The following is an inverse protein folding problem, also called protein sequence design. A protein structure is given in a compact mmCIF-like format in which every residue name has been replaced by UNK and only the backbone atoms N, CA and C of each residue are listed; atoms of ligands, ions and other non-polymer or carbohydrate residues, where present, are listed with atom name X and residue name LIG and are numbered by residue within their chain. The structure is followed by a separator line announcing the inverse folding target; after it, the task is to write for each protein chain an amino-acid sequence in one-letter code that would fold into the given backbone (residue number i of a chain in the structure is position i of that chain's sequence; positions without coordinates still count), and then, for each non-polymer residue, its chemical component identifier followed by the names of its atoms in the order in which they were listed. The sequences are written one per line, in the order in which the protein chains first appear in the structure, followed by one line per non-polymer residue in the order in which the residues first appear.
data_IF_820553708666
#
_entry.id   IF_820553708666
#
_cell.length_a   1.000
_cell.length_b   1.000
_cell.length_c   1.000
_cell.angle_alpha   90.00
_cell.angle_beta   90.00
_cell.angle_gamma   90.00
#
_symmetry.space_group_name_H-M   'P 1'
#
loop_
_entity.id
_entity.type
_entity.pdbx_description
1 polymer ?
#
# COMPACT_ATOMS: atom_id res chain seq x y z
N UNK A 1 17.25 20.59 -7.53
CA UNK A 1 17.20 19.00 -6.88
C UNK A 1 16.92 19.45 -5.15
N UNK A 2 15.39 19.79 -4.67
CA UNK A 2 15.57 20.24 -3.22
C UNK A 2 15.92 19.36 -2.32
N UNK A 3 16.46 19.51 -0.97
CA UNK A 3 16.50 18.74 -0.23
C UNK A 3 15.64 17.54 -0.03
N UNK A 4 14.37 17.95 0.56
CA UNK A 4 13.40 16.86 0.08
C UNK A 4 13.01 16.04 -0.06
N UNK A 5 13.04 15.86 -1.78
CA UNK A 5 13.13 15.38 -2.76
C UNK A 5 14.19 13.71 -2.70
N UNK A 6 15.52 14.48 -2.06
CA UNK A 6 16.82 13.02 -2.05
C UNK A 6 16.14 12.42 -0.44
N UNK A 7 15.13 12.94 -0.22
CA UNK A 7 14.69 12.29 1.14
C UNK A 7 13.44 11.26 1.11
N UNK A 8 12.87 11.63 0.14
CA UNK A 8 11.44 11.03 -0.27
C UNK A 8 12.23 9.89 -1.45
N UNK A 9 13.28 9.92 -2.01
CA UNK A 9 14.03 9.02 -3.31
C UNK A 9 14.25 7.52 -2.32
N UNK A 10 15.51 8.32 -0.93
CA UNK A 10 16.03 7.78 -0.70
C UNK A 10 14.69 6.51 0.72
N UNK A 11 14.05 6.87 0.90
CA UNK A 11 13.07 6.10 1.34
C UNK A 11 11.81 4.99 0.61
N UNK A 12 12.31 5.58 -1.11
CA UNK A 12 11.45 5.12 -1.81
C UNK A 12 12.48 3.76 -2.34
N UNK A 13 13.33 4.14 -2.41
CA UNK A 13 14.21 2.81 -2.59
C UNK A 13 14.03 1.44 -1.39
N UNK A 14 13.91 2.02 -0.10
CA UNK A 14 13.84 0.66 0.81
C UNK A 14 12.27 -0.09 0.36
N UNK A 15 11.57 0.79 -0.23
CA UNK A 15 10.32 0.48 -0.07
C UNK A 15 9.95 -0.87 -1.47
N UNK A 16 9.27 -2.25 -1.07
CA UNK A 16 9.40 -2.94 -1.95
C UNK A 16 8.10 -2.89 -3.00
N UNK A 17 8.39 -3.25 -4.32
CA UNK A 17 6.98 -3.41 -5.22
C UNK A 17 6.58 -4.73 -4.82
N UNK A 18 5.15 -5.23 -4.78
CA UNK A 18 4.63 -6.25 -4.69
C UNK A 18 4.04 -6.29 -5.81
N UNK A 19 4.25 -7.51 -6.79
CA UNK A 19 4.08 -7.76 -8.06
C UNK A 19 2.41 -8.75 -8.43
N UNK A 20 2.39 -9.03 -6.82
CA UNK A 20 0.69 -9.98 -7.17
C UNK A 20 -0.25 -8.57 -6.45
N UNK A 21 -0.06 -7.85 -6.33
CA UNK A 21 -1.03 -6.28 -5.72
C UNK A 21 -1.05 -5.40 -6.84
N UNK A 22 -0.17 -5.46 -8.33
CA UNK A 22 -0.05 -4.94 -9.73
C UNK A 22 -0.32 -3.02 -8.98
N UNK A 23 -1.15 -2.39 -9.79
CA UNK A 23 -1.46 -0.80 -9.60
C UNK A 23 -2.14 -0.52 -8.00
N UNK A 24 -2.39 -1.89 -7.34
CA UNK A 24 -2.72 -1.17 -5.82
C UNK A 24 -1.46 -1.26 -4.96
N UNK A 25 -0.61 -2.26 -5.50
CA UNK A 25 0.87 -1.78 -4.65
C UNK A 25 1.21 -0.33 -3.87
N UNK A 26 0.96 -0.03 -2.73
CA UNK A 26 1.60 0.93 -1.89
C UNK A 26 3.12 1.59 -2.25
N UNK A 27 3.57 0.60 -2.67
CA UNK A 27 4.92 1.22 -3.06
C UNK A 27 5.12 2.22 -4.11
N UNK A 28 4.48 1.54 -5.39
CA UNK A 28 4.49 1.99 -6.64
C UNK A 28 2.96 3.19 -6.85
N UNK A 29 2.44 3.20 -5.84
CA UNK A 29 1.33 4.24 -5.81
C UNK A 29 2.36 5.48 -4.76
N UNK A 30 2.86 5.12 -3.47
CA UNK A 30 3.86 5.95 -3.05
C UNK A 30 4.96 7.39 -4.35
N UNK A 31 5.55 6.23 -5.07
CA UNK A 31 6.18 6.57 -6.23
C UNK A 31 5.46 8.10 -7.43
N UNK A 32 4.59 7.16 -7.78
CA UNK A 32 3.49 7.98 -8.64
C UNK A 32 3.09 9.46 -7.88
N UNK A 33 2.87 9.16 -6.37
CA UNK A 33 2.62 10.50 -6.15
C UNK A 33 3.73 11.57 -5.46
N UNK A 34 4.99 10.94 -4.71
CA UNK A 34 5.91 12.23 -5.03
C UNK A 34 6.48 12.33 -6.42
N UNK A 35 6.37 11.54 -7.50
CA UNK A 35 7.15 11.92 -8.90
C UNK A 35 5.67 13.63 -9.75
N UNK A 36 4.50 13.00 -8.81
CA UNK A 36 3.58 14.28 -9.37
C UNK A 36 3.83 15.59 -8.60
N UNK A 37 3.71 15.05 -7.25
CA UNK A 37 4.01 16.01 -6.25
C UNK A 37 5.36 17.30 -6.64
N UNK A 38 6.67 16.41 -7.23
CA UNK A 38 7.78 17.18 -7.28
C UNK A 38 8.28 17.60 -8.94
N UNK A 39 7.26 16.89 -10.10
CA UNK A 39 7.72 17.55 -11.42
C UNK A 39 6.65 18.84 -11.70
N UNK A 40 5.01 18.52 -11.32
CA UNK A 40 4.62 19.88 -11.40
C UNK A 40 4.82 21.56 -11.17
N UNK A 41 6.37 21.66 -10.92
CA UNK A 41 6.76 22.73 -10.29
C UNK A 41 5.84 23.59 -9.32
N UNK A 42 5.02 22.69 -8.47
CA UNK A 42 4.66 22.86 -6.82
C UNK A 42 5.57 22.51 -6.10
N UNK A 43 7.17 22.03 -6.22
CA UNK A 43 7.93 21.91 -5.42
C UNK A 43 8.50 23.02 -4.26
N UNK A 44 8.10 24.31 -4.93
CA UNK A 44 8.49 25.90 -4.22
C UNK A 44 7.35 26.01 -2.72
N UNK A 45 6.52 25.53 -3.30
CA UNK A 45 4.74 25.68 -2.16
C UNK A 45 4.67 24.60 -1.73
N UNK A 46 6.02 23.99 -1.20
CA UNK A 46 5.52 22.65 -0.05
C UNK A 46 5.75 22.78 0.97
N UNK A 47 4.72 22.24 1.64
CA UNK A 47 5.20 22.66 3.27
C UNK A 47 5.94 21.30 3.98
N UNK A 48 7.56 22.47 4.84
CA UNK A 48 8.29 21.67 4.99
C UNK A 48 7.99 20.72 6.30
N UNK A 49 7.13 21.44 6.95
CA UNK A 49 6.87 20.49 7.86
C UNK A 49 5.57 19.58 7.75
N UNK A 50 4.60 19.42 6.70
CA UNK A 50 4.26 18.70 6.45
C UNK A 50 4.63 17.49 5.50
N UNK A 51 6.21 17.77 4.73
CA UNK A 51 6.75 16.95 4.62
C UNK A 51 7.37 16.03 5.44
N UNK A 52 8.43 16.67 6.46
CA UNK A 52 9.24 15.89 7.18
C UNK A 52 8.32 15.05 7.93
N UNK A 53 7.37 14.98 8.15
CA UNK A 53 6.03 14.61 9.02
C UNK A 53 5.42 13.65 8.23
N UNK A 54 5.08 13.55 7.12
CA UNK A 54 4.55 12.73 6.25
C UNK A 54 6.22 11.38 6.04
N UNK A 55 7.42 11.81 5.72
CA UNK A 55 8.39 11.31 5.54
C UNK A 55 8.64 10.35 6.84
N UNK A 56 8.37 11.14 7.42
CA UNK A 56 8.65 10.19 9.26
C UNK A 56 7.35 9.09 9.58
N UNK A 57 6.10 9.48 9.04
CA UNK A 57 5.35 8.65 9.08
C UNK A 57 5.77 7.22 8.41
N UNK A 58 5.95 7.86 6.94
CA UNK A 58 6.33 6.48 5.96
C UNK A 58 7.62 5.34 6.41
N UNK A 59 8.69 6.01 6.63
CA UNK A 59 9.95 5.34 7.06
C UNK A 59 9.56 4.53 8.62
N UNK A 60 8.90 4.98 9.78
CA UNK A 60 8.01 4.15 10.60
C UNK A 60 7.29 2.74 9.91
N UNK A 61 6.50 3.02 8.86
CA UNK A 61 5.96 1.92 8.17
C UNK A 61 7.33 0.85 7.25
N UNK A 62 8.26 1.37 6.66
CA UNK A 62 8.98 0.76 5.61
C UNK A 62 9.88 0.17 7.15
N UNK A 63 10.02 0.62 8.09
CA UNK A 63 11.26 0.09 8.87
C UNK A 63 10.46 -1.37 9.57
N UNK A 64 8.60 -1.06 9.62
CA UNK A 64 8.08 -2.03 10.18
C UNK A 64 8.26 -1.72 12.33
N UNK A 65 8.36 -0.40 12.06
CA UNK A 65 8.34 0.04 13.63
C UNK A 65 7.63 -0.07 14.81
N UNK A 66 6.30 -0.16 14.71
CA UNK A 66 5.20 -0.69 14.90
C UNK A 66 4.81 -2.07 15.24
N UNK A 67 4.83 -2.72 14.51
CA UNK A 67 5.21 -4.14 14.79
C UNK A 67 6.11 -4.48 15.59
N UNK A 68 7.16 -4.25 15.63
CA UNK A 68 8.20 -4.46 16.17
C UNK A 68 7.91 -3.89 17.67
N UNK A 69 7.25 -2.32 17.82
CA UNK A 69 7.43 -2.20 19.02
C UNK A 69 6.64 -2.80 19.93
N UNK A 70 5.34 -3.30 19.39
CA UNK A 70 3.96 -4.02 20.03
C UNK A 70 4.46 -5.20 19.41
N UNK A 71 4.59 -6.19 19.77
CA UNK A 71 4.75 -7.55 19.60
C UNK A 71 3.46 -8.18 19.98
N UNK A 72 3.04 -8.78 19.06
CA UNK A 72 2.10 -9.76 18.66
C UNK A 72 2.33 -10.97 19.81
N UNK A 73 0.97 -11.71 20.99
CA UNK A 73 1.23 -13.10 21.17
C UNK A 73 1.11 -14.07 19.98
N UNK A 74 -0.02 -13.31 18.76
CA UNK A 74 -0.96 -14.61 18.05
C UNK A 74 -0.38 -13.65 16.48
N UNK A 75 0.04 -14.94 15.71
CA UNK A 75 0.40 -14.30 14.58
C UNK A 75 -1.03 -14.50 13.48
N UNK A 76 -2.08 -14.68 13.88
CA UNK A 76 -3.24 -14.80 12.79
C UNK A 76 -4.20 -13.51 13.27
N UNK A 77 -4.94 -12.88 12.28
CA UNK A 77 -5.61 -11.62 12.53
C UNK A 77 -6.92 -12.34 13.10
N UNK A 78 -8.34 -10.69 12.97
CA UNK A 78 -8.85 -11.01 13.49
C UNK A 78 -10.31 -12.18 12.95
N UNK A 79 -9.79 -12.47 11.27
CA UNK A 79 -10.78 -13.58 10.91
C UNK A 79 -9.67 -15.06 10.93
N UNK A 80 -8.64 -15.12 11.49
CA UNK A 80 -8.12 -16.12 11.87
C UNK A 80 -7.02 -16.55 11.04
N UNK A 81 -7.09 -15.51 9.94
CA UNK A 81 -6.22 -16.11 8.39
C UNK A 81 -4.42 -15.76 9.16
N UNK A 82 -3.74 -15.87 8.86
CA UNK A 82 -2.31 -15.73 9.12
C UNK A 82 -1.87 -14.64 7.91
N UNK A 83 -0.22 -14.07 8.35
CA UNK A 83 -0.23 -12.39 7.50
C UNK A 83 -0.14 -13.34 6.00
N UNK A 84 0.23 -14.53 5.69
CA UNK A 84 0.68 -15.00 4.45
C UNK A 84 -0.80 -14.86 3.65
N UNK A 85 -1.93 -15.52 4.60
CA UNK A 85 -3.13 -15.71 3.83
C UNK A 85 -3.82 -14.51 3.62
N UNK A 86 -3.59 -13.98 4.23
CA UNK A 86 -4.52 -12.13 4.15
C UNK A 86 -3.34 -11.53 2.71
N UNK A 87 -2.28 -11.97 2.67
CA UNK A 87 -1.16 -11.37 1.39
C UNK A 87 -2.00 -12.21 0.48
N UNK A 88 -1.92 -13.33 0.34
CA UNK A 88 -2.76 -13.88 -0.87
C UNK A 88 -4.35 -13.60 -1.19
N UNK A 89 -4.80 -13.88 -0.11
CA UNK A 89 -6.20 -12.76 -0.55
C UNK A 89 -6.38 -11.40 -1.13
N UNK A 90 -5.33 -10.69 -1.03
CA UNK A 90 -5.36 -9.68 -1.26
C UNK A 90 -4.13 -9.75 -2.42
N UNK A 91 -4.05 -10.22 -3.07
CA UNK A 91 -3.89 -10.66 -4.64
C UNK A 91 -4.65 -10.18 -5.62
N UNK A 92 -4.30 -10.15 -6.75
CA UNK A 92 -4.88 -9.59 -8.10
C UNK A 92 -5.83 -10.81 -8.60
N UNK A 93 -4.99 -12.19 -8.89
CA UNK A 93 -5.43 -12.97 -9.11
C UNK A 93 -6.94 -13.25 -8.44
N UNK A 94 -6.55 -13.41 -6.77
CA UNK A 94 -7.57 -14.07 -5.82
C UNK A 94 -8.87 -12.68 -6.25
N UNK A 95 -8.53 -12.06 -5.92
CA UNK A 95 -9.84 -11.04 -6.09
C UNK A 95 -10.38 -10.77 -7.61
N UNK A 96 -9.79 -10.81 -8.17
CA UNK A 96 -10.15 -10.95 -9.79
C UNK A 96 -11.08 -12.59 -9.84
N UNK A 97 -10.48 -13.57 -9.06
CA UNK A 97 -11.42 -14.80 -9.11
C UNK A 97 -13.21 -14.63 -8.41
N UNK A 98 -12.72 -13.68 -7.30
CA UNK A 98 -13.72 -13.42 -6.46
C UNK A 98 -14.42 -12.42 -7.10
N UNK A 99 -14.18 -11.56 -7.84
CA UNK A 99 -15.14 -10.87 -8.38
C UNK A 99 -15.69 -11.41 -9.33
N UNK A 100 -15.30 -12.91 -10.18
CA UNK A 100 -15.90 -13.23 -11.22
C UNK A 100 -16.74 -14.40 -10.45
N UNK A 101 -16.85 -15.12 -9.39
CA UNK A 101 -17.53 -15.87 -8.52
C UNK A 101 -18.79 -15.27 -8.25
N UNK A 102 -18.70 -14.02 -7.41
CA UNK A 102 -19.87 -12.85 -6.93
C UNK A 102 -20.79 -12.81 -8.08
N UNK A 103 -20.07 -12.60 -9.79
CA UNK A 103 -20.96 -12.87 -10.64
C UNK A 103 -21.64 -13.47 -11.61
N UNK A 104 -21.55 -14.29 -10.69
CA UNK A 104 -21.72 -16.07 -11.19
C UNK A 104 -23.05 -16.32 -9.96
N UNK A 105 -22.65 -16.20 -8.64
CA UNK A 105 -23.71 -16.31 -7.64
C UNK A 105 -25.08 -14.90 -8.09
N UNK A 106 -24.58 -13.97 -8.43
CA UNK A 106 -25.69 -12.83 -8.91
C UNK A 106 -26.39 -13.27 -9.82
N UNK A 107 -25.76 -13.67 -10.73
CA UNK A 107 -26.54 -14.24 -11.99
C UNK A 107 -27.52 -15.38 -11.67
N UNK A 108 -27.14 -16.40 -10.78
CA UNK A 108 -28.16 -17.34 -10.82
C UNK A 108 -28.91 -17.31 -9.62
N UNK A 109 -29.08 -16.17 -8.50
CA UNK A 109 -30.31 -15.93 -7.92
C UNK A 109 -30.99 -14.60 -8.57
N UNK A 110 -30.43 -13.80 -9.58
CA UNK A 110 -31.34 -12.80 -10.29
C UNK A 110 -32.31 -13.33 -11.68
N UNK A 111 -31.57 -15.02 -12.09
CA UNK A 111 -32.30 -15.74 -13.13
C UNK A 111 -33.20 -16.63 -12.17
N UNK A 112 -34.12 -16.83 -11.29
CA UNK A 112 -34.57 -17.58 -10.15
C UNK A 112 -36.04 -16.63 -9.78
N UNK A 113 -36.58 -15.95 -10.60
CA UNK A 113 -37.40 -15.18 -10.95
C UNK A 113 -38.16 -15.55 -12.30
#
# INVERSE_FOLDING_TARGET
MTSQYKKFTKLIAKWPIDNNKAERDLGKFIRDKVKAAFEGGNSKNLDSELCTRQLSSLNKIADNHYRNKYKRIHDSSATGLSSEECNLVLSSEVLQYLKEENKGFFKNIFKKD
#
